data_IF_641046525327
#
_entry.id   IF_641046525327
#
_cell.length_a   1.000
_cell.length_b   1.000
_cell.length_c   1.000
_cell.angle_alpha   90.00
_cell.angle_beta   90.00
_cell.angle_gamma   90.00
#
_symmetry.space_group_name_H-M   'P 1'
#
loop_
_entity.id
_entity.type
_entity.pdbx_description
1 polymer ?
#
# COMPACT_ATOMS: atom_id res chain seq x y z
N UNK A 1 3.31 -18.60 9.34
CA UNK A 1 3.44 -18.12 8.02
C UNK A 1 4.87 -17.45 7.76
N UNK A 2 4.38 -17.40 6.14
CA UNK A 2 6.19 -16.19 6.37
C UNK A 2 5.81 -14.86 6.47
N UNK A 3 4.52 -14.70 5.80
CA UNK A 3 4.33 -13.24 6.56
C UNK A 3 2.51 -12.75 7.24
N UNK A 4 2.31 -12.24 8.16
CA UNK A 4 1.03 -12.05 9.22
C UNK A 4 0.76 -10.07 8.61
N UNK A 5 -0.26 -10.30 7.92
CA UNK A 5 -0.87 -8.88 7.67
C UNK A 5 -2.66 -8.98 8.36
N UNK A 6 -2.73 -7.55 8.25
CA UNK A 6 -4.25 -7.11 8.55
C UNK A 6 -4.34 -5.63 8.20
N UNK A 7 -5.48 -5.28 8.90
CA UNK A 7 -5.98 -3.75 8.69
C UNK A 7 -5.65 -2.71 9.54
N UNK A 8 -5.51 -1.35 8.57
CA UNK A 8 -5.37 -0.37 9.20
C UNK A 8 -6.12 0.59 9.39
N UNK A 9 -6.39 1.41 10.82
CA UNK A 9 -7.20 2.19 11.20
C UNK A 9 -6.77 3.77 10.98
N UNK A 10 -7.43 4.55 10.41
CA UNK A 10 -7.17 5.97 10.67
C UNK A 10 -7.62 6.41 12.05
N UNK A 11 -6.86 7.52 12.70
CA UNK A 11 -7.06 8.18 14.11
C UNK A 11 -6.45 9.70 14.02
N UNK A 12 -7.57 10.09 14.59
CA UNK A 12 -6.44 11.65 14.79
C UNK A 12 -5.38 11.91 15.98
N UNK A 13 -4.99 13.10 16.36
CA UNK A 13 -4.06 13.47 16.96
C UNK A 13 -4.17 12.49 18.94
N UNK A 14 -5.58 12.18 18.95
CA UNK A 14 -6.11 12.22 20.51
C UNK A 14 -6.03 10.33 20.48
N UNK A 15 -5.80 9.79 18.96
CA UNK A 15 -6.12 8.45 19.11
C UNK A 15 -7.41 7.72 18.84
N UNK A 16 -8.44 9.26 18.31
CA UNK A 16 -9.67 8.90 18.23
C UNK A 16 -10.05 7.93 17.17
N UNK A 17 -10.61 6.96 16.42
CA UNK A 17 -10.89 6.81 15.39
C UNK A 17 -11.66 6.97 14.71
N UNK A 18 -11.49 7.94 13.39
CA UNK A 18 -11.92 8.24 12.22
C UNK A 18 -13.10 7.89 11.25
N UNK A 19 -11.46 6.82 10.48
CA UNK A 19 -12.48 5.40 9.41
C UNK A 19 -11.27 4.43 9.19
N UNK A 20 -11.47 3.38 8.61
CA UNK A 20 -11.03 2.62 8.36
C UNK A 20 -9.50 2.82 7.17
N UNK A 21 -8.42 2.56 6.95
CA UNK A 21 -7.99 2.69 5.88
C UNK A 21 -8.94 2.31 4.44
N UNK A 22 -8.14 3.52 3.62
CA UNK A 22 -9.25 3.84 1.46
C UNK A 22 -8.98 2.13 1.56
N UNK A 23 -7.51 1.75 1.61
CA UNK A 23 -7.80 0.42 0.60
C UNK A 23 -7.53 -0.55 1.84
N UNK A 24 -8.09 -1.85 1.58
CA UNK A 24 -8.65 -3.14 3.18
C UNK A 24 -7.81 -4.38 2.27
N UNK A 25 -6.86 -5.00 3.89
CA UNK A 25 -6.53 -6.06 3.62
C UNK A 25 -7.56 -7.47 2.29
N UNK A 26 -6.64 -7.68 1.20
CA UNK A 26 -7.09 -8.58 0.65
C UNK A 26 -7.57 -10.21 1.59
N UNK A 27 -8.35 -11.02 1.49
CA UNK A 27 -8.12 -11.99 1.85
C UNK A 27 -7.45 -13.15 1.94
N UNK A 28 -6.52 -12.99 -0.03
CA UNK A 28 -5.66 -13.51 -0.48
C UNK A 28 -4.63 -12.57 -0.91
N UNK A 29 -3.49 -12.74 -0.42
CA UNK A 29 -2.15 -11.54 -0.32
C UNK A 29 -1.06 -12.09 -1.29
N UNK A 30 -0.71 -11.67 -2.41
CA UNK A 30 0.75 -12.43 -2.97
C UNK A 30 1.36 -10.89 -3.65
N UNK A 31 2.42 -11.75 -4.14
CA UNK A 31 3.26 -10.06 -4.80
C UNK A 31 2.54 -9.52 -5.73
N UNK A 32 1.63 -10.37 -6.89
CA UNK A 32 0.64 -9.36 -7.77
C UNK A 32 -0.21 -8.94 -7.52
N UNK A 33 -0.72 -8.89 -5.88
CA UNK A 33 -1.69 -8.03 -5.27
C UNK A 33 -1.36 -6.62 -5.40
N UNK A 34 -0.73 -6.17 -5.14
CA UNK A 34 0.31 -5.15 -4.97
C UNK A 34 -0.10 -3.83 -6.61
N UNK A 35 -0.52 -4.65 -7.68
CA UNK A 35 -0.54 -3.91 -9.00
C UNK A 35 -1.82 -3.39 -8.71
N UNK A 36 -2.99 -3.64 -7.81
CA UNK A 36 -4.22 -2.66 -7.27
C UNK A 36 -3.66 -1.76 -6.64
N UNK A 37 -2.50 -1.25 -5.86
CA UNK A 37 -2.26 -0.64 -5.48
C UNK A 37 -1.90 -0.75 -3.51
N UNK A 38 -1.27 -0.07 -2.76
CA UNK A 38 -1.22 -1.05 -1.59
C UNK A 38 -1.45 -1.57 -0.81
N UNK A 39 -2.42 -2.48 -0.95
CA UNK A 39 -3.55 -2.73 -0.03
C UNK A 39 -3.58 -3.41 1.06
N UNK A 40 -2.23 -3.48 1.87
CA UNK A 40 -1.40 -3.56 3.04
C UNK A 40 -0.81 -2.23 3.28
N UNK A 41 -1.01 -1.56 4.53
CA UNK A 41 0.39 -0.54 4.63
C UNK A 41 1.13 -1.67 5.19
N UNK A 42 2.60 -0.90 5.65
CA UNK A 42 3.79 -1.52 5.30
C UNK A 42 3.89 -1.80 6.85
N UNK A 43 3.25 -0.74 7.46
CA UNK A 43 3.15 -1.38 9.05
C UNK A 43 2.45 -2.35 9.65
N UNK A 44 1.49 -2.67 9.03
CA UNK A 44 0.30 -3.71 8.84
C UNK A 44 0.87 -5.05 8.20
N UNK A 45 2.06 -5.15 7.98
CA UNK A 45 2.72 -6.04 7.22
C UNK A 45 3.92 -6.60 7.89
N UNK A 46 3.77 -8.02 8.34
CA UNK A 46 4.53 -8.67 9.18
C UNK A 46 5.35 -9.91 8.64
N UNK A 47 6.72 -9.62 8.04
CA UNK A 47 7.43 -10.45 7.63
C UNK A 47 8.14 -11.54 8.52
N UNK A 48 8.57 -13.11 8.26
CA UNK A 48 9.84 -13.40 9.21
C UNK A 48 10.94 -12.70 8.95
N UNK A 49 11.54 -12.86 9.67
CA UNK A 49 12.76 -12.07 9.52
C UNK A 49 14.24 -12.50 9.17
N UNK A 50 13.95 -13.68 8.74
CA UNK A 50 14.47 -14.13 7.50
C UNK A 50 14.48 -13.90 6.13
N UNK A 51 12.99 -13.53 6.17
CA UNK A 51 12.79 -12.77 4.33
C UNK A 51 13.02 -11.39 4.67
N UNK A 52 13.57 -10.41 5.30
CA UNK A 52 13.55 -9.04 5.37
C UNK A 52 15.06 -8.56 4.88
N UNK A 53 14.82 -7.62 3.75
CA UNK A 53 16.23 -7.41 3.36
C UNK A 53 16.04 -6.01 3.31
N UNK A 54 16.98 -4.95 3.11
CA UNK A 54 16.83 -3.98 3.05
C UNK A 54 16.20 -3.01 2.24
N UNK A 55 15.49 -1.83 2.76
CA UNK A 55 15.12 -0.89 1.83
C UNK A 55 15.84 -0.71 0.39
N UNK A 56 15.60 -0.30 -1.27
CA UNK A 56 16.30 0.43 -1.80
C UNK A 56 15.83 1.82 -1.70
N UNK A 57 17.18 2.22 -1.59
CA UNK A 57 17.14 3.58 -0.98
C UNK A 57 16.92 4.78 -2.04
N UNK A 58 16.88 4.24 -3.17
CA UNK A 58 16.45 5.24 -4.43
C UNK A 58 15.73 5.63 -4.80
N UNK A 59 13.79 5.17 -3.93
CA UNK A 59 13.18 5.34 -3.36
C UNK A 59 12.66 6.11 -2.59
N UNK A 60 12.06 7.33 -2.58
CA UNK A 60 12.34 7.95 -1.49
C UNK A 60 11.37 8.36 -0.59
N UNK A 61 10.13 7.70 -1.43
CA UNK A 61 8.33 8.21 -0.78
C UNK A 61 7.99 6.99 -1.22
N UNK A 62 8.41 5.91 -1.69
CA UNK A 62 7.89 4.55 -2.29
C UNK A 62 8.76 3.01 -1.96
N UNK A 63 9.94 3.43 -1.09
CA UNK A 63 10.40 2.26 -0.68
C UNK A 63 10.28 0.55 0.04
N UNK A 64 8.97 1.56 0.95
CA UNK A 64 8.07 0.24 1.93
C UNK A 64 7.08 -0.49 0.56
N UNK A 65 6.75 0.31 -0.46
CA UNK A 65 6.12 -0.22 -1.72
C UNK A 65 7.09 -1.56 -2.28
N UNK A 66 7.98 -1.11 -2.59
CA UNK A 66 8.92 -1.97 -3.61
C UNK A 66 9.28 -3.10 -2.51
N UNK A 67 9.51 -2.32 -1.96
CA UNK A 67 10.51 -3.54 0.16
C UNK A 67 9.18 -4.81 0.02
N UNK A 68 8.25 -4.18 0.13
CA UNK A 68 7.18 -5.62 0.47
C UNK A 68 6.63 -6.56 -0.88
N UNK A 69 6.73 -5.50 -2.18
CA UNK A 69 6.76 -6.78 -3.20
C UNK A 69 8.16 -7.78 -3.39
N UNK A 70 9.27 -7.03 -2.68
CA UNK A 70 10.45 -7.88 -2.87
C UNK A 70 10.40 -8.75 -2.22
N UNK A 71 9.93 -8.69 -0.43
CA UNK A 71 9.93 -10.17 0.28
C UNK A 71 8.64 -10.68 0.06
N UNK A 72 7.35 -10.32 -0.71
CA UNK A 72 6.24 -11.27 -0.91
C UNK A 72 6.68 -12.53 -1.77
N UNK A 73 7.26 -11.58 -3.23
CA UNK A 73 8.12 -12.88 -4.38
C UNK A 73 8.70 -13.86 -3.25
N UNK A 74 9.58 -14.19 -2.14
CA UNK A 74 10.27 -14.73 -1.72
C UNK A 74 9.26 -15.72 -0.90
N UNK A 75 8.18 -14.84 -0.43
CA UNK A 75 7.30 -15.99 0.62
C UNK A 75 6.52 -16.39 -0.02
N UNK A 76 6.37 -18.04 0.55
CA UNK A 76 5.34 -19.30 0.39
C UNK A 76 3.91 -18.99 0.90
N UNK A 77 3.81 -18.73 2.37
CA UNK A 77 2.67 -18.51 2.90
C UNK A 77 2.36 -17.46 3.81
N UNK A 78 1.07 -16.79 3.36
CA UNK A 78 0.75 -15.76 4.23
C UNK A 78 -0.94 -16.13 4.82
N UNK A 79 -0.95 -15.07 6.02
CA UNK A 79 -1.92 -15.34 7.17
C UNK A 79 -2.41 -13.98 6.90
N UNK A 80 -3.71 -14.21 6.54
CA UNK A 80 -4.43 -12.39 7.29
C UNK A 80 -4.74 -12.44 8.61
N UNK A 81 -4.77 -11.63 9.91
CA UNK A 81 -5.48 -11.76 10.84
C UNK A 81 -6.64 -11.34 11.32
N UNK A 82 -7.59 -10.79 10.11
CA UNK A 82 -8.57 -9.77 10.39
C UNK A 82 -8.55 -9.30 11.16
N UNK A 83 -7.49 -8.65 11.74
CA UNK A 83 -7.61 -7.40 13.00
C UNK A 83 -7.06 -6.11 12.38
N UNK A 84 -7.46 -5.93 13.28
CA UNK A 84 -6.83 -3.83 13.24
C UNK A 84 -5.32 -4.23 14.18
N UNK A 85 -3.87 -3.96 12.91
CA UNK A 85 -3.15 -3.89 13.52
C UNK A 85 -2.37 -2.76 13.98
N UNK A 86 -3.03 -1.86 13.55
CA UNK A 86 -1.78 -0.24 13.20
C UNK A 86 -2.95 1.17 13.61
N UNK A 87 -2.89 1.41 14.05
CA UNK A 87 -3.31 2.61 14.09
C UNK A 87 -2.41 3.75 13.40
N UNK A 88 -2.93 4.45 12.09
CA UNK A 88 -2.44 4.99 11.47
C UNK A 88 -2.86 6.74 11.58
N UNK A 89 -1.80 8.05 12.23
CA UNK A 89 -2.29 8.88 12.44
C UNK A 89 -2.50 9.55 11.17
N UNK A 90 -3.81 10.21 10.92
CA UNK A 90 -4.34 10.77 9.65
C UNK A 90 -3.66 12.42 9.46
N UNK A 91 -3.15 12.67 10.37
CA UNK A 91 -2.48 14.45 9.98
C UNK A 91 -1.27 13.91 9.66
N UNK A 92 -0.94 14.94 8.74
CA UNK A 92 0.21 15.12 8.63
C UNK A 92 0.53 14.46 6.99
N UNK A 93 -0.47 13.61 6.54
CA UNK A 93 -0.22 13.23 5.45
C UNK A 93 -0.45 14.29 3.91
N UNK A 94 0.68 14.83 3.36
CA UNK A 94 0.58 16.17 2.17
C UNK A 94 0.30 15.32 0.51
N UNK A 95 -0.66 16.27 0.55
CA UNK A 95 -0.85 16.09 -0.98
C UNK A 95 0.30 16.35 -1.73
N UNK A 96 1.48 17.12 -1.30
CA UNK A 96 3.02 17.22 -2.57
C UNK A 96 3.41 15.75 -2.17
N UNK A 97 3.67 14.80 -1.27
CA UNK A 97 3.94 13.68 -1.59
C UNK A 97 3.48 12.76 -2.53
N UNK A 98 2.19 13.07 -2.74
CA UNK A 98 1.23 12.11 -3.53
C UNK A 98 1.38 11.77 -4.99
N UNK A 99 1.85 12.95 -5.37
CA UNK A 99 2.60 12.95 -6.57
C UNK A 99 3.91 11.80 -6.81
N UNK A 100 4.95 12.45 -5.88
CA UNK A 100 5.94 12.09 -5.82
C UNK A 100 6.16 10.39 -5.59
N UNK A 101 5.35 9.65 -4.72
CA UNK A 101 5.02 8.88 -4.71
C UNK A 101 4.55 7.74 -5.35
N UNK A 102 2.82 8.55 -6.35
CA UNK A 102 2.93 7.84 -7.62
C UNK A 102 4.01 7.97 -8.67
N UNK A 103 4.47 8.88 -9.05
CA UNK A 103 5.69 8.92 -9.32
C UNK A 103 6.77 7.77 -9.50
N UNK A 104 7.28 6.90 -8.24
CA UNK A 104 8.11 6.30 -7.77
C UNK A 104 7.49 4.97 -8.35
N UNK A 105 6.08 5.09 -7.87
CA UNK A 105 5.18 3.14 -8.22
C UNK A 105 4.86 3.16 -9.60
N UNK A 106 4.84 4.38 -10.39
CA UNK A 106 5.18 4.37 -12.07
C UNK A 106 6.60 3.33 -12.29
N UNK A 107 7.55 3.68 -11.43
CA UNK A 107 8.68 3.54 -11.66
C UNK A 107 9.23 2.16 -11.29
N UNK A 108 8.58 1.54 -10.34
CA UNK A 108 8.68 0.52 -9.37
C UNK A 108 7.77 -0.83 -9.88
N UNK A 109 6.52 -0.43 -10.31
CA UNK A 109 5.59 -1.45 -11.09
C UNK A 109 6.27 -2.32 -12.23
N UNK A 110 6.93 -1.57 -13.25
CA UNK A 110 7.05 -1.77 -14.29
C UNK A 110 8.33 -3.16 -14.18
N UNK A 111 9.29 -2.75 -13.53
CA UNK A 111 10.41 -3.87 -12.64
C UNK A 111 9.51 -5.10 -12.32
N UNK A 112 8.53 -5.31 -11.41
CA UNK A 112 7.81 -6.18 -10.85
C UNK A 112 7.12 -7.14 -11.67
N UNK A 113 6.02 -6.11 -12.40
CA UNK A 113 5.14 -6.60 -13.09
C UNK A 113 4.55 -6.56 -14.67
N UNK A 114 5.73 -5.71 -15.33
CA UNK A 114 5.72 -5.45 -16.71
C UNK A 114 4.98 -3.98 -16.96
N UNK A 115 5.59 -3.47 -18.12
CA UNK A 115 5.09 -2.33 -18.47
C UNK A 115 3.96 -2.33 -19.09
N UNK A 116 3.39 -2.97 -19.64
CA UNK A 116 1.87 -2.87 -20.07
C UNK A 116 0.70 -2.72 -19.11
N UNK A 117 0.98 -4.50 -17.91
CA UNK A 117 0.32 -4.06 -17.06
C UNK A 117 0.41 -2.92 -16.12
N UNK A 118 1.28 -2.26 -16.04
CA UNK A 118 1.72 -1.23 -15.35
C UNK A 118 0.42 0.00 -15.81
N UNK A 119 0.90 0.38 -17.10
CA UNK A 119 0.39 1.18 -18.12
C UNK A 119 -1.34 0.97 -17.59
N UNK A 120 -1.92 -0.28 -18.02
CA UNK A 120 -3.53 -0.57 -17.54
C UNK A 120 -3.80 -0.02 -15.96
N UNK A 121 -2.81 -0.31 -15.22
CA UNK A 121 -3.33 -0.35 -13.79
C UNK A 121 -3.56 1.20 -13.22
N UNK A 122 -2.30 1.85 -13.80
CA UNK A 122 -2.17 3.39 -13.92
C UNK A 122 -3.63 4.11 -14.62
N UNK A 123 -3.97 3.66 -15.92
CA UNK A 123 -5.06 4.08 -16.56
C UNK A 123 -6.63 3.98 -15.64
N UNK A 124 -6.76 2.51 -14.78
CA UNK A 124 -7.40 2.41 -13.79
C UNK A 124 -7.43 3.07 -12.97
N UNK A 125 -6.76 3.82 -11.89
CA UNK A 125 -6.38 4.38 -10.91
C UNK A 125 -6.77 6.23 -11.56
N UNK A 126 -6.30 6.30 -12.58
CA UNK A 126 -6.58 7.69 -13.12
C UNK A 126 -8.44 7.89 -13.12
N UNK A 127 -9.02 6.43 -14.01
CA UNK A 127 -10.57 6.82 -13.88
C UNK A 127 -11.28 6.45 -12.75
N UNK A 128 -10.44 5.64 -11.79
CA UNK A 128 -11.17 5.62 -10.70
C UNK A 128 -11.47 7.17 -9.71
N UNK A 129 -9.80 8.05 -9.69
CA UNK A 129 -9.82 9.03 -9.15
C UNK A 129 -10.98 10.37 -10.03
N UNK A 130 -11.09 10.49 -11.52
CA UNK A 130 -12.22 10.67 -11.51
C UNK A 130 -13.49 10.59 -11.12
N UNK A 131 -14.30 9.36 -10.86
CA UNK A 131 -15.03 8.54 -10.59
C UNK A 131 -15.10 9.18 -8.75
N UNK A 132 -14.36 9.68 -8.51
CA UNK A 132 -14.49 10.17 -6.92
C UNK A 132 -14.31 11.12 -6.56
N UNK A 133 -13.73 12.11 -7.60
CA UNK A 133 -14.21 13.82 -7.10
C UNK A 133 -15.50 14.20 -7.84
N UNK A 134 -16.08 13.52 -7.87
CA UNK A 134 -17.66 13.70 -8.15
C UNK A 134 -18.77 13.44 -6.67
N UNK A 135 -17.80 12.49 -5.70
CA UNK A 135 -18.28 12.81 -4.31
C UNK A 135 -17.44 13.19 -3.22
N UNK A 136 -18.04 13.72 -2.55
CA UNK A 136 -17.24 14.54 -1.34
C UNK A 136 -16.19 14.54 -1.21
N UNK A 137 -15.50 16.18 0.08
CA UNK A 137 -14.16 15.83 0.05
C UNK A 137 -13.11 15.05 0.90
N UNK A 138 -13.68 14.14 1.57
CA UNK A 138 -13.48 13.10 2.43
C UNK A 138 -12.75 11.92 2.08
N UNK A 139 -12.28 12.01 0.83
CA UNK A 139 -11.08 10.79 0.38
C UNK A 139 -9.75 11.32 0.46
N UNK A 140 -9.37 11.63 1.45
CA UNK A 140 -7.36 11.19 1.34
C UNK A 140 -6.86 10.35 0.92
N UNK A 141 -5.81 10.50 -0.08
CA UNK A 141 -5.46 9.35 -0.88
C UNK A 141 -5.08 8.18 0.10
N UNK A 142 -4.96 8.12 1.67
CA UNK A 142 -4.80 6.99 2.21
C UNK A 142 -5.92 6.47 2.65
#
# INVERSE_FOLDING_TARGET
PDILYGETALVDAERHFLRMRRLSAPETLNWKSFKQGMLVCHQAFFPRHTLIEPYDLQYRFSADFDWCIHIMKKARTFHNTHLILIDYLAEGMTTQNHKASLLERFRIMPRHYGLLSTLAHHAWFVVRSFSRNSATPSDAPF
#
